data_IF_458029400973
#
_entry.id   IF_458029400973
#
_cell.length_a   1.000
_cell.length_b   1.000
_cell.length_c   1.000
_cell.angle_alpha   90.00
_cell.angle_beta   90.00
_cell.angle_gamma   90.00
#
_symmetry.space_group_name_H-M   'P 1'
#
loop_
_entity.id
_entity.type
_entity.pdbx_description
1 polymer ?
#
# COMPACT_ATOMS: atom_id res chain seq x y z
N UNK A 1 16.00 17.93 14.88
CA UNK A 1 14.77 19.05 15.28
C UNK A 1 14.17 19.33 14.47
N UNK A 2 12.96 18.95 14.45
CA UNK A 2 11.76 19.54 13.57
C UNK A 2 11.29 21.09 13.60
N UNK A 3 11.56 21.65 14.23
CA UNK A 3 11.13 22.99 14.86
C UNK A 3 12.45 23.73 14.53
N UNK A 4 13.26 23.98 13.98
CA UNK A 4 14.58 24.62 13.64
C UNK A 4 14.71 25.08 12.25
N UNK A 5 15.18 26.49 12.39
CA UNK A 5 15.49 27.02 10.53
C UNK A 5 16.12 26.03 9.48
N UNK A 6 16.66 24.36 9.76
CA UNK A 6 17.01 23.19 9.18
C UNK A 6 15.70 22.58 8.67
N UNK A 7 14.38 22.17 9.37
CA UNK A 7 13.48 21.62 9.14
C UNK A 7 12.86 21.96 7.49
N UNK A 8 13.07 22.54 6.58
CA UNK A 8 12.95 22.93 5.52
C UNK A 8 13.76 21.83 4.65
N UNK A 9 15.40 21.49 4.99
CA UNK A 9 16.00 20.49 4.58
C UNK A 9 15.59 19.06 4.72
N UNK A 10 14.72 18.16 5.77
CA UNK A 10 14.07 17.06 5.69
C UNK A 10 13.05 16.86 4.84
N UNK A 11 12.81 17.63 4.36
CA UNK A 11 11.28 17.25 3.33
C UNK A 11 10.21 16.90 4.42
N UNK A 12 9.18 16.92 4.25
CA UNK A 12 7.72 17.12 4.48
C UNK A 12 7.16 15.34 4.81
N UNK A 13 7.81 14.53 4.44
CA UNK A 13 7.46 12.96 4.41
C UNK A 13 7.90 12.28 5.83
N UNK A 14 8.66 12.52 6.23
CA UNK A 14 9.66 12.16 7.15
C UNK A 14 8.81 12.43 8.91
N UNK A 15 9.01 11.23 9.49
CA UNK A 15 8.45 11.09 10.86
C UNK A 15 8.87 12.28 11.44
N UNK A 16 7.93 12.44 12.87
CA UNK A 16 8.12 13.67 13.93
C UNK A 16 9.63 13.25 14.61
N UNK A 17 9.65 12.41 14.93
CA UNK A 17 11.49 11.66 15.54
C UNK A 17 12.19 12.31 14.48
N UNK A 18 12.18 12.49 13.52
CA UNK A 18 13.36 12.56 12.76
C UNK A 18 14.57 14.31 12.90
N UNK A 19 15.37 13.75 12.59
CA UNK A 19 16.45 15.03 13.10
C UNK A 19 17.50 14.89 12.04
N UNK A 20 18.31 15.78 11.89
CA UNK A 20 19.19 16.02 10.60
C UNK A 20 20.05 17.38 11.09
N UNK A 21 21.44 17.56 10.17
CA UNK A 21 22.02 18.31 10.55
C UNK A 21 22.62 18.53 8.96
N UNK A 22 23.27 20.22 8.33
CA UNK A 22 23.30 20.30 7.02
C UNK A 22 25.21 21.24 7.06
N UNK A 23 25.35 20.98 6.18
CA UNK A 23 26.81 21.55 6.22
C UNK A 23 26.45 22.12 4.59
N UNK A 24 27.60 23.48 5.40
CA UNK A 24 27.91 24.63 4.63
C UNK A 24 28.47 24.33 2.90
N UNK A 25 29.29 23.21 2.83
CA UNK A 25 29.33 23.31 1.30
C UNK A 25 28.53 22.03 0.47
N UNK A 26 27.12 22.21 1.34
CA UNK A 26 25.70 21.55 0.67
C UNK A 26 25.48 20.13 0.96
N UNK A 27 26.42 19.46 1.88
CA UNK A 27 26.11 18.18 2.43
C UNK A 27 24.94 18.01 3.23
N UNK A 28 24.46 16.80 3.75
CA UNK A 28 23.22 17.33 4.83
C UNK A 28 23.19 15.78 4.88
N UNK A 29 22.98 15.19 6.67
CA UNK A 29 22.51 14.07 7.23
C UNK A 29 21.55 14.13 7.83
N UNK A 30 20.41 12.91 7.66
CA UNK A 30 19.12 12.93 8.55
C UNK A 30 18.77 11.41 8.74
N UNK A 31 18.83 11.54 9.87
CA UNK A 31 18.22 10.40 10.87
C UNK A 31 17.08 10.30 11.34
N UNK A 32 16.66 9.23 11.20
CA UNK A 32 15.42 8.40 11.27
C UNK A 32 15.05 7.50 12.06
N UNK A 33 14.83 7.68 13.69
CA UNK A 33 15.34 6.51 14.54
C UNK A 33 13.90 5.68 14.47
N UNK A 34 12.95 6.06 13.89
CA UNK A 34 11.76 5.10 14.13
C UNK A 34 11.36 3.84 13.22
N UNK A 35 12.54 4.12 12.32
CA UNK A 35 12.79 3.18 10.84
C UNK A 35 14.46 2.46 10.33
N UNK A 36 15.10 3.39 11.72
CA UNK A 36 16.49 2.62 11.67
C UNK A 36 17.35 2.93 10.26
N UNK A 37 16.69 4.77 9.93
CA UNK A 37 17.45 5.04 8.33
C UNK A 37 18.52 6.05 9.01
N UNK A 38 18.91 6.29 7.73
CA UNK A 38 20.10 7.41 8.01
C UNK A 38 20.11 7.88 6.61
N UNK A 39 19.93 9.06 6.00
CA UNK A 39 20.20 9.66 4.73
C UNK A 39 21.55 10.43 5.01
N UNK A 40 22.44 10.32 4.20
CA UNK A 40 23.32 10.91 3.45
C UNK A 40 23.78 11.72 2.49
N UNK A 41 23.40 12.46 1.92
CA UNK A 41 24.14 13.54 1.10
C UNK A 41 24.60 13.98 1.01
N UNK A 42 26.21 13.52 -0.21
CA UNK A 42 27.06 14.40 0.27
C UNK A 42 27.20 15.05 -1.64
N UNK A 43 27.79 16.60 -1.31
CA UNK A 43 27.46 17.35 -2.58
C UNK A 43 28.43 18.42 -2.23
N UNK A 44 28.96 19.34 -3.48
CA UNK A 44 29.35 20.40 -3.34
C UNK A 44 28.90 21.35 -4.09
N UNK A 45 28.21 22.51 -3.17
CA UNK A 45 27.57 23.40 -3.58
C UNK A 45 28.79 24.83 -3.67
N UNK A 46 29.61 25.01 -3.62
CA UNK A 46 30.70 26.39 -3.10
C UNK A 46 31.66 25.71 -4.53
N UNK A 47 31.66 25.15 -5.09
CA UNK A 47 32.62 24.98 -6.14
C UNK A 47 32.45 24.49 -7.79
N UNK A 48 32.97 25.32 -8.67
CA UNK A 48 33.44 26.32 -8.31
C UNK A 48 33.22 27.68 -8.32
N UNK A 49 32.17 27.69 -8.18
CA UNK A 49 31.56 29.44 -7.56
C UNK A 49 30.64 28.89 -6.22
N UNK A 50 30.54 29.88 -5.50
CA UNK A 50 29.73 29.74 -4.23
C UNK A 50 28.04 30.53 -4.36
N UNK A 51 26.93 30.44 -4.03
CA UNK A 51 25.93 30.98 -3.88
C UNK A 51 24.51 30.13 -4.68
N UNK A 52 25.12 28.68 -4.69
CA UNK A 52 24.09 27.64 -5.67
C UNK A 52 23.11 27.17 -4.08
N UNK A 53 21.39 27.92 -3.83
CA UNK A 53 20.84 26.85 -2.80
C UNK A 53 20.71 25.43 -3.34
N UNK A 54 20.81 24.55 -2.12
CA UNK A 54 20.46 23.04 -2.43
C UNK A 54 19.60 22.70 -1.75
N UNK A 55 18.90 23.93 -0.92
CA UNK A 55 17.45 22.74 0.18
C UNK A 55 17.22 22.36 -0.92
N UNK A 56 16.09 22.80 -1.91
CA UNK A 56 15.06 21.93 -2.48
C UNK A 56 15.70 20.98 -3.17
N UNK A 57 17.26 20.33 -3.27
CA UNK A 57 17.80 19.06 -3.83
C UNK A 57 17.67 18.31 -2.27
N UNK A 58 17.79 18.70 -1.35
CA UNK A 58 18.15 18.21 0.32
C UNK A 58 16.57 17.50 0.22
N UNK A 59 16.09 18.72 0.80
CA UNK A 59 14.28 18.13 0.18
C UNK A 59 13.89 17.20 -0.61
N UNK A 60 14.07 16.97 -1.65
CA UNK A 60 13.50 16.01 -2.79
C UNK A 60 14.17 14.91 -2.57
N UNK A 61 16.11 15.04 -1.93
CA UNK A 61 16.20 13.81 -1.85
C UNK A 61 15.40 12.81 -0.24
N UNK A 62 15.11 13.85 0.61
CA UNK A 62 14.43 13.22 1.58
C UNK A 62 13.81 12.72 1.85
N UNK A 63 12.40 13.70 0.40
CA UNK A 63 11.45 13.24 0.52
C UNK A 63 10.94 11.87 -0.77
N UNK A 64 12.25 11.37 -1.40
CA UNK A 64 12.12 10.36 -2.05
C UNK A 64 12.94 8.90 -1.03
N UNK A 65 13.43 9.23 -0.46
CA UNK A 65 13.95 7.85 0.32
C UNK A 65 12.97 8.00 1.84
N UNK A 66 11.88 8.74 2.12
CA UNK A 66 11.02 8.83 2.89
C UNK A 66 9.83 8.13 2.29
N UNK A 67 9.89 8.49 1.09
CA UNK A 67 8.61 7.95 0.62
C UNK A 67 8.70 6.34 0.52
N UNK A 68 10.07 6.08 0.13
CA UNK A 68 10.42 4.16 -0.07
C UNK A 68 10.11 3.19 1.14
N UNK A 69 10.25 4.37 2.46
CA UNK A 69 10.12 3.58 3.78
C UNK A 69 8.61 3.98 4.37
N UNK A 70 8.07 5.21 4.02
CA UNK A 70 6.66 5.07 4.40
C UNK A 70 5.73 5.42 3.23
N UNK A 71 4.85 4.25 3.02
CA UNK A 71 4.81 4.40 1.88
C UNK A 71 3.13 5.27 1.55
N UNK A 72 3.19 6.47 1.39
CA UNK A 72 2.26 7.15 0.66
C UNK A 72 0.89 6.36 0.90
N UNK A 73 0.19 6.90 1.89
CA UNK A 73 -1.60 6.33 2.33
C UNK A 73 -2.36 6.24 0.68
N UNK A 74 -2.52 4.95 0.20
CA UNK A 74 -3.33 4.85 -0.85
C UNK A 74 -4.53 5.71 -0.71
N UNK A 75 -5.00 6.58 -1.51
CA UNK A 75 -6.23 7.07 -1.28
C UNK A 75 -7.32 6.73 -2.29
N UNK A 76 -8.40 5.70 -1.78
CA UNK A 76 -9.29 5.31 -2.53
C UNK A 76 -10.53 6.31 -2.81
N UNK A 77 -11.63 5.58 -3.17
CA UNK A 77 -13.23 6.01 -3.39
C UNK A 77 -13.59 6.34 -2.59
N UNK A 78 -14.53 6.89 -2.70
CA UNK A 78 -15.70 7.03 -1.47
C UNK A 78 -16.26 5.43 -1.58
N UNK A 79 -17.01 4.87 -2.95
CA UNK A 79 -17.07 3.65 -2.71
C UNK A 79 -16.49 2.87 -1.68
N UNK A 80 -15.07 2.94 -2.35
CA UNK A 80 -14.20 1.78 -1.37
C UNK A 80 -14.58 1.68 -0.04
N UNK A 81 -14.15 3.17 0.72
CA UNK A 81 -14.75 3.37 1.89
C UNK A 81 -15.53 2.40 2.42
N UNK A 82 -16.65 2.76 1.89
CA UNK A 82 -18.23 2.43 2.06
C UNK A 82 -18.21 0.96 2.01
N UNK A 83 -18.06 0.61 1.01
CA UNK A 83 -17.74 -0.72 1.42
C UNK A 83 -16.92 -1.41 2.15
N UNK A 84 -15.46 -1.14 2.60
CA UNK A 84 -14.87 -1.55 3.57
C UNK A 84 -15.08 -1.27 4.80
N UNK A 85 -16.41 -0.21 5.37
CA UNK A 85 -16.22 -0.12 6.68
C UNK A 85 -18.30 -1.09 6.89
N UNK A 86 -18.67 -1.64 5.37
CA UNK A 86 -19.65 -2.30 5.78
C UNK A 86 -19.14 -3.72 5.94
N UNK A 87 -17.97 -3.97 5.15
CA UNK A 87 -17.65 -5.62 5.74
C UNK A 87 -17.11 -5.35 7.17
N UNK A 88 -16.76 -4.30 7.48
CA UNK A 88 -16.42 -4.65 9.01
C UNK A 88 -17.70 -4.52 10.04
N UNK A 89 -18.90 -4.18 9.56
CA UNK A 89 -19.93 -4.31 10.28
C UNK A 89 -20.59 -5.75 9.87
N UNK A 90 -20.37 -6.71 9.20
CA UNK A 90 -20.59 -7.62 8.66
C UNK A 90 -19.84 -8.80 9.68
N UNK A 91 -20.69 -10.33 10.11
CA UNK A 91 -19.86 -10.77 10.88
C UNK A 91 -18.64 -11.25 10.06
N UNK A 92 -17.46 -11.51 10.96
CA UNK A 92 -16.33 -11.73 11.21
C UNK A 92 -15.83 -13.25 9.72
N UNK A 93 -15.24 -13.26 9.15
CA UNK A 93 -14.98 -14.41 8.16
C UNK A 93 -14.61 -15.57 8.89
N UNK A 94 -15.00 -16.61 8.96
CA UNK A 94 -14.40 -17.85 9.41
C UNK A 94 -14.10 -18.84 8.35
N UNK A 95 -13.42 -20.45 9.16
CA UNK A 95 -12.83 -20.63 8.71
C UNK A 95 -13.61 -22.26 7.85
N UNK A 96 -14.99 -21.72 8.11
CA UNK A 96 -16.55 -22.10 7.14
C UNK A 96 -15.91 -21.61 5.67
N UNK A 97 -16.17 -19.97 5.65
CA UNK A 97 -17.21 -18.94 5.02
C UNK A 97 -16.07 -19.43 3.89
N UNK A 98 -16.59 -19.33 2.29
CA UNK A 98 -16.38 -18.88 1.11
C UNK A 98 -16.29 -17.30 0.83
N UNK A 99 -15.00 -17.44 0.48
CA UNK A 99 -14.79 -15.99 0.02
C UNK A 99 -14.41 -15.45 -1.24
N UNK A 100 -15.40 -14.58 -2.06
CA UNK A 100 -15.75 -14.56 -3.47
C UNK A 100 -14.92 -12.67 -3.02
N UNK A 101 -13.46 -12.67 -3.72
CA UNK A 101 -12.22 -11.32 -3.52
C UNK A 101 -12.33 -11.15 -4.60
N UNK A 102 -12.21 -9.25 -4.83
CA UNK A 102 -12.60 -8.80 -6.64
C UNK A 102 -12.61 -7.42 -6.79
N UNK A 103 -12.69 -7.24 -7.52
CA UNK A 103 -13.16 -5.90 -7.90
C UNK A 103 -15.14 -5.74 -8.42
N UNK A 104 -15.05 -5.04 -9.32
CA UNK A 104 -16.50 -4.49 -9.89
C UNK A 104 -17.33 -6.12 -10.48
N UNK A 105 -16.48 -6.93 -10.91
CA UNK A 105 -17.13 -8.44 -11.43
C UNK A 105 -17.58 -8.94 -10.18
N UNK A 106 -16.81 -8.97 -9.30
CA UNK A 106 -17.06 -9.68 -7.99
C UNK A 106 -18.14 -9.37 -7.18
N UNK A 107 -18.28 -7.46 -6.56
CA UNK A 107 -19.27 -7.36 -6.34
C UNK A 107 -20.47 -7.46 -7.04
N UNK A 108 -20.67 -7.16 -8.38
CA UNK A 108 -21.85 -7.46 -8.91
C UNK A 108 -22.85 -8.92 -9.24
N UNK A 109 -21.99 -9.89 -8.90
CA UNK A 109 -22.13 -11.08 -8.50
C UNK A 109 -23.63 -10.82 -7.08
N UNK A 110 -23.30 -9.84 -6.44
CA UNK A 110 -24.07 -9.94 -5.59
C UNK A 110 -24.65 -11.20 -4.19
N UNK A 111 -25.66 -11.74 -4.09
CA UNK A 111 -25.98 -12.51 -3.33
C UNK A 111 -25.10 -14.13 -3.61
N UNK A 112 -23.89 -14.36 -3.93
CA UNK A 112 -23.22 -15.61 -4.11
C UNK A 112 -23.32 -16.86 -3.29
N UNK A 113 -23.87 -16.87 -2.15
CA UNK A 113 -24.54 -17.63 -1.41
C UNK A 113 -25.69 -18.67 -2.46
N UNK A 114 -26.61 -17.55 -2.28
CA UNK A 114 -27.74 -17.79 -3.81
C UNK A 114 -27.44 -18.68 -4.80
N UNK A 115 -26.22 -17.76 -5.97
CA UNK A 115 -26.16 -18.05 -6.90
C UNK A 115 -25.32 -19.48 -7.33
N UNK A 116 -24.51 -19.87 -6.03
CA UNK A 116 -23.83 -20.85 -5.87
C UNK A 116 -24.65 -22.36 -5.25
N UNK A 117 -25.59 -22.22 -4.98
CA UNK A 117 -26.79 -22.50 -3.91
C UNK A 117 -25.73 -23.21 -2.70
N UNK A 118 -24.69 -22.53 -2.32
CA UNK A 118 -24.32 -22.82 -1.04
C UNK A 118 -24.18 -22.09 0.17
N UNK A 119 -23.87 -22.44 1.19
CA UNK A 119 -24.58 -21.44 2.33
C UNK A 119 -23.12 -20.95 2.91
N UNK A 120 -22.77 -20.29 3.14
CA UNK A 120 -21.80 -19.42 4.19
C UNK A 120 -20.58 -18.90 2.44
N UNK A 121 -21.03 -18.17 1.31
CA UNK A 121 -20.16 -17.30 0.68
C UNK A 121 -19.96 -15.87 0.71
N UNK A 122 -18.85 -15.30 0.96
CA UNK A 122 -19.05 -13.74 1.29
C UNK A 122 -18.84 -13.21 0.28
N UNK A 123 -19.36 -11.99 -0.56
CA UNK A 123 -18.76 -11.20 -1.53
C UNK A 123 -18.16 -10.15 -0.83
N UNK A 124 -16.57 -10.22 -1.38
CA UNK A 124 -15.55 -9.16 -0.74
C UNK A 124 -15.16 -8.26 -2.13
N UNK A 125 -16.17 -8.25 -2.62
CA UNK A 125 -15.94 -6.99 -4.35
C UNK A 125 -16.15 -5.97 -3.63
N UNK A 126 -15.44 -4.99 -4.88
CA UNK A 126 -15.70 -3.75 -4.81
C UNK A 126 -15.11 -3.27 -5.86
N UNK A 127 -16.19 -2.18 -6.23
CA UNK A 127 -16.34 -1.64 -8.10
C UNK A 127 -14.92 -0.71 -7.86
N UNK A 128 -13.90 -0.77 -8.81
CA UNK A 128 -13.23 0.03 -8.81
C UNK A 128 -11.86 -0.75 -8.38
N UNK A 129 -11.67 -1.47 -7.68
CA UNK A 129 -10.51 -2.02 -6.72
C UNK A 129 -9.44 -2.39 -7.49
N UNK A 130 -8.54 -2.41 -7.14
CA UNK A 130 -7.12 -3.23 -7.52
C UNK A 130 -6.87 -3.57 -6.60
N UNK A 131 -5.53 -4.55 -7.88
CA UNK A 131 -3.83 -5.17 -6.76
C UNK A 131 -4.20 -4.78 -5.50
N UNK A 132 -3.38 -3.91 -5.23
CA UNK A 132 -2.77 -3.04 -3.72
C UNK A 132 -4.29 -2.56 -2.86
N UNK A 133 -5.62 -2.48 -4.00
CA UNK A 133 -6.62 -2.11 -2.39
C UNK A 133 -7.05 -3.40 -1.68
N UNK A 134 -7.17 -5.00 -2.54
CA UNK A 134 -7.17 -5.75 -1.92
C UNK A 134 -6.16 -6.00 -1.47
N UNK A 135 -4.89 -5.92 -1.43
CA UNK A 135 -3.96 -6.01 -0.77
C UNK A 135 -4.17 -5.21 0.74
N UNK A 136 -4.84 -4.12 0.76
CA UNK A 136 -4.62 -3.42 2.25
C UNK A 136 -5.81 -3.61 3.07
N UNK A 137 -6.52 -4.30 2.44
CA UNK A 137 -7.71 -5.07 3.17
C UNK A 137 -7.80 -6.34 3.60
N UNK A 138 -6.68 -7.19 2.97
CA UNK A 138 -6.38 -8.45 3.44
C UNK A 138 -6.71 -8.53 4.94
N UNK A 139 -6.37 -8.32 6.15
CA UNK A 139 -6.42 -8.05 7.52
C UNK A 139 -8.21 -8.08 7.68
N UNK A 140 -8.99 -7.75 6.76
CA UNK A 140 -10.29 -8.12 7.44
C UNK A 140 -10.84 -9.52 6.92
N UNK A 141 -10.08 -10.28 6.48
CA UNK A 141 -10.56 -11.63 5.94
C UNK A 141 -9.62 -12.74 6.44
N UNK A 142 -7.99 -12.37 6.24
CA UNK A 142 -6.80 -13.61 6.64
C UNK A 142 -7.55 -14.08 8.07
N UNK A 143 -7.44 -13.37 9.24
CA UNK A 143 -7.68 -13.65 10.68
C UNK A 143 -8.59 -15.06 10.38
N UNK A 144 -9.66 -15.23 9.88
CA UNK A 144 -10.65 -15.95 9.62
C UNK A 144 -10.52 -17.27 9.12
N UNK A 145 -9.17 -17.13 8.61
CA UNK A 145 -8.47 -18.53 7.30
C UNK A 145 -9.77 -19.25 7.15
N UNK A 146 -10.15 -18.41 6.00
CA UNK A 146 -11.57 -19.01 5.15
C UNK A 146 -11.28 -20.46 4.36
N UNK A 147 -12.16 -21.03 4.44
CA UNK A 147 -11.76 -22.32 3.51
C UNK A 147 -11.35 -22.11 2.38
N UNK A 148 -11.90 -21.45 1.63
CA UNK A 148 -11.60 -20.81 0.12
C UNK A 148 -11.79 -19.56 0.04
N UNK A 149 -10.95 -19.39 -0.83
CA UNK A 149 -10.91 -17.89 -1.27
C UNK A 149 -10.81 -17.55 -2.89
N UNK A 150 -11.28 -16.78 -3.96
CA UNK A 150 -11.31 -17.53 -4.70
C UNK A 150 -10.96 -15.80 -4.84
N UNK A 151 -9.86 -15.29 -5.86
CA UNK A 151 -9.52 -14.28 -6.26
C UNK A 151 -9.82 -13.83 -7.77
N UNK A 152 -10.01 -12.33 -8.55
CA UNK A 152 -10.37 -11.76 -9.47
C UNK A 152 -10.41 -10.75 -9.47
N UNK A 153 -9.10 -10.30 -9.98
CA UNK A 153 -8.33 -8.77 -9.69
C UNK A 153 -7.52 -8.34 -11.27
N UNK A 154 -7.07 -6.94 -11.31
CA UNK A 154 -6.30 -6.52 -12.15
C UNK A 154 -6.76 -5.92 -13.48
N UNK A 155 -7.50 -6.18 -13.63
CA UNK A 155 -8.54 -5.37 -14.84
C UNK A 155 -8.07 -3.72 -14.70
N UNK A 156 -8.83 -3.60 -13.50
CA UNK A 156 -8.97 -1.84 -13.24
C UNK A 156 -6.94 -1.20 -13.36
N UNK A 157 -6.43 -2.18 -12.55
CA UNK A 157 -5.04 -2.26 -13.03
C UNK A 157 -4.56 -1.81 -14.42
N UNK A 158 -4.55 -2.33 -15.15
CA UNK A 158 -4.57 -2.58 -16.88
C UNK A 158 -5.62 -0.88 -17.51
N UNK A 159 -6.38 -0.75 -16.72
CA UNK A 159 -7.27 0.17 -17.33
C UNK A 159 -6.77 1.68 -16.49
N UNK A 160 -5.58 1.86 -15.64
CA UNK A 160 -4.64 2.50 -15.12
C UNK A 160 -3.68 2.94 -15.71
N UNK A 161 -3.20 1.64 -17.11
CA UNK A 161 -2.13 1.85 -17.63
C UNK A 161 -0.95 1.27 -16.48
N UNK A 162 -1.03 0.67 -16.02
CA UNK A 162 -0.02 0.05 -15.24
C UNK A 162 0.04 -0.89 -16.08
N UNK A 163 1.86 -1.62 -15.83
CA UNK A 163 2.61 -2.60 -16.98
C UNK A 163 2.42 -4.43 -16.36
N UNK A 164 1.92 -4.50 -16.98
CA UNK A 164 1.85 -6.11 -16.75
C UNK A 164 2.63 -7.05 -15.53
N UNK A 165 4.50 -6.41 -15.62
CA UNK A 165 4.84 -6.96 -14.56
C UNK A 165 4.85 -5.97 -13.62
N UNK A 166 4.60 -5.02 -13.34
CA UNK A 166 3.97 -4.34 -12.10
C UNK A 166 2.58 -5.19 -11.70
N UNK A 167 1.59 -5.23 -12.07
CA UNK A 167 0.33 -5.77 -12.19
C UNK A 167 0.69 -7.24 -11.71
N UNK A 168 2.04 -8.34 -12.17
CA UNK A 168 2.01 -9.51 -12.07
C UNK A 168 2.87 -9.67 -10.60
N UNK A 169 3.95 -8.49 -10.31
CA UNK A 169 4.82 -8.43 -9.56
C UNK A 169 3.35 -8.33 -8.07
N UNK A 170 2.62 -7.01 -8.09
CA UNK A 170 1.78 -7.00 -6.90
C UNK A 170 0.34 -8.03 -6.77
N UNK A 171 0.68 -8.56 -8.02
CA UNK A 171 -0.67 -10.52 -7.38
C UNK A 171 0.06 -11.16 -7.12
N UNK A 172 1.52 -11.32 -7.54
CA UNK A 172 2.54 -12.30 -6.40
C UNK A 172 2.45 -11.83 -4.97
N UNK A 173 2.96 -10.62 -4.68
CA UNK A 173 2.61 -10.19 -3.42
C UNK A 173 1.72 -10.26 -2.60
N UNK A 174 0.50 -10.05 -3.38
CA UNK A 174 -0.33 -9.93 -2.29
C UNK A 174 -0.57 -11.88 -2.38
N UNK A 175 -0.51 -12.81 -3.39
CA UNK A 175 -0.52 -13.98 -3.34
C UNK A 175 0.22 -14.27 -2.05
N UNK A 176 1.71 -14.11 -1.55
CA UNK A 176 2.45 -14.55 -0.84
C UNK A 176 1.98 -14.55 0.54
N UNK A 177 1.25 -13.11 0.36
CA UNK A 177 0.46 -12.78 2.07
C UNK A 177 -0.52 -13.82 2.34
N UNK A 178 -1.05 -14.03 1.22
CA UNK A 178 -2.32 -14.77 1.70
C UNK A 178 -1.86 -16.07 2.33
N UNK A 179 -0.60 -16.75 1.24
CA UNK A 179 -0.52 -17.91 1.63
C UNK A 179 0.26 -18.44 3.18
N UNK A 180 1.30 -16.93 3.28
CA UNK A 180 1.92 -16.76 4.57
C UNK A 180 0.83 -16.69 5.93
N UNK A 181 -0.12 -15.93 5.96
CA UNK A 181 -1.41 -15.34 7.04
C UNK A 181 -2.12 -16.34 7.26
N UNK A 182 -2.21 -17.15 6.11
CA UNK A 182 -3.80 -17.99 5.73
C UNK A 182 -3.11 -19.62 5.57
N UNK A 183 -2.37 -19.99 5.95
CA UNK A 183 -2.12 -21.19 4.95
C UNK A 183 -2.92 -22.48 4.77
N UNK A 184 -4.39 -22.46 5.69
CA UNK A 184 -5.10 -23.17 5.34
C UNK A 184 -5.51 -23.23 4.50
N UNK A 185 -6.47 -21.94 3.70
CA UNK A 185 -6.97 -21.36 2.85
C UNK A 185 -6.57 -21.90 1.72
N UNK A 186 -7.62 -22.64 0.44
CA UNK A 186 -7.41 -23.04 -0.74
C UNK A 186 -7.87 -21.52 -1.49
N UNK A 187 -6.55 -21.22 -1.76
CA UNK A 187 -6.57 -20.08 -2.82
C UNK A 187 -6.75 -20.32 -4.37
N UNK A 188 -7.71 -19.81 -5.26
CA UNK A 188 -8.06 -19.50 -6.63
C UNK A 188 -7.92 -18.68 -7.00
N UNK A 189 -6.61 -18.45 -8.01
CA UNK A 189 -6.11 -17.14 -8.97
C UNK A 189 -7.35 -17.50 -9.89
N UNK A 190 -8.07 -16.48 -10.64
CA UNK A 190 -9.07 -16.49 -11.56
C UNK A 190 -8.11 -15.70 -12.48
N UNK A 191 -8.52 -15.99 -13.98
CA UNK A 191 -8.13 -15.50 -15.19
C UNK A 191 -9.09 -14.09 -15.28
N UNK A 192 -8.56 -13.32 -16.10
CA UNK A 192 -9.10 -11.97 -16.59
C UNK A 192 -9.81 -12.66 -17.59
#
# INVERSE_FOLDING_TARGET
>A
DNFTAYASNNGDLFGPNTYGHTGYTGTSIIIDPDNDTSVILLINAVHPEDGHSVVRLRSLVANAVAASIYPIPRIYTDHYYKRFLQFMDEPAITSKDIVMLGNSLTEGGGDWSARLGKKNVRNRGIIGDEVMGIYDRLHQILPGHPAKLFLLIGVNDISHNLTSDSIVSMIRTTVERIQKESPDTKLYLQSL
#
